data_IF_962382484277
#
_entry.id   IF_962382484277
#
_cell.length_a   1.000
_cell.length_b   1.000
_cell.length_c   1.000
_cell.angle_alpha   90.00
_cell.angle_beta   90.00
_cell.angle_gamma   90.00
#
_symmetry.space_group_name_H-M   'P 1'
#
loop_
_entity.id
_entity.type
_entity.pdbx_description
1 polymer ?
#
# COMPACT_ATOMS: atom_id res chain seq x y z
N UNK A 1 53.06 79.82 -24.74
CA UNK A 1 54.47 78.70 -24.42
C UNK A 1 54.40 77.86 -24.96
N UNK A 2 55.33 76.87 -25.98
CA UNK A 2 55.53 75.53 -25.87
C UNK A 2 54.44 74.29 -25.60
N UNK A 3 54.60 73.41 -27.05
CA UNK A 3 55.56 72.86 -27.50
C UNK A 3 54.85 72.18 -28.66
N UNK A 4 54.96 71.59 -29.66
CA UNK A 4 54.24 70.51 -30.59
C UNK A 4 54.96 69.25 -29.79
N UNK A 5 54.65 68.13 -30.77
CA UNK A 5 54.99 67.25 -31.68
C UNK A 5 53.65 66.30 -32.05
N UNK A 6 53.82 66.13 -33.61
CA UNK A 6 53.52 64.75 -33.77
C UNK A 6 55.11 64.43 -34.67
N UNK A 7 54.90 62.91 -34.83
CA UNK A 7 54.13 61.77 -35.07
C UNK A 7 55.25 60.60 -34.74
N UNK A 8 54.95 59.31 -34.41
CA UNK A 8 55.14 57.68 -34.96
C UNK A 8 54.85 56.66 -35.02
N UNK A 9 54.33 55.99 -35.49
CA UNK A 9 53.61 54.40 -36.42
C UNK A 9 53.98 53.57 -35.63
N UNK A 10 53.47 52.84 -35.61
CA UNK A 10 53.48 51.00 -35.64
C UNK A 10 54.34 50.48 -35.03
N UNK A 11 54.04 49.47 -34.03
CA UNK A 11 54.52 48.27 -34.30
C UNK A 11 52.77 47.15 -33.96
N UNK A 12 52.50 46.19 -35.02
CA UNK A 12 51.64 45.72 -35.37
C UNK A 12 52.13 44.16 -34.59
N UNK A 13 50.92 43.59 -33.69
CA UNK A 13 51.38 42.05 -33.02
C UNK A 13 50.60 41.92 -31.66
N UNK A 14 49.22 41.49 -32.19
CA UNK A 14 48.46 40.94 -31.23
C UNK A 14 46.97 40.73 -31.24
N UNK A 15 46.24 41.24 -32.73
CA UNK A 15 44.72 41.54 -33.15
C UNK A 15 44.41 39.72 -33.83
N UNK A 16 45.99 38.64 -33.72
CA UNK A 16 45.04 37.63 -34.59
C UNK A 16 44.47 36.34 -33.44
N UNK A 17 45.36 36.27 -32.07
CA UNK A 17 45.28 35.00 -31.40
C UNK A 17 43.64 35.24 -30.71
N UNK A 18 43.25 36.59 -29.77
CA UNK A 18 41.97 36.73 -29.36
C UNK A 18 40.60 36.39 -30.62
N UNK A 19 40.80 36.41 -31.63
CA UNK A 19 40.20 35.67 -32.92
C UNK A 19 39.95 34.48 -33.10
N UNK A 20 41.11 33.37 -32.80
CA UNK A 20 41.00 32.24 -32.89
C UNK A 20 40.30 31.67 -31.89
N UNK A 21 40.29 31.94 -30.59
CA UNK A 21 39.65 31.56 -29.14
C UNK A 21 38.29 31.73 -29.31
N UNK A 22 37.66 32.69 -29.86
CA UNK A 22 36.20 33.06 -29.73
C UNK A 22 35.66 31.98 -30.86
N UNK A 23 36.42 31.88 -32.25
CA UNK A 23 36.07 30.69 -32.91
C UNK A 23 35.85 29.26 -32.39
N UNK A 24 37.06 28.83 -31.67
CA UNK A 24 37.47 27.31 -30.98
C UNK A 24 36.07 27.28 -29.96
N UNK A 25 35.48 28.31 -29.08
CA UNK A 25 34.22 28.24 -28.46
C UNK A 25 32.97 27.96 -28.84
N UNK A 26 32.80 28.72 -29.93
CA UNK A 26 31.65 28.47 -30.71
C UNK A 26 31.69 27.52 -31.62
N UNK A 27 32.78 26.85 -31.93
CA UNK A 27 32.93 25.68 -32.67
C UNK A 27 32.30 24.03 -31.53
N UNK A 28 32.79 24.51 -30.24
CA UNK A 28 32.69 23.62 -29.46
C UNK A 28 31.48 23.89 -28.83
N UNK A 29 30.84 24.68 -28.97
CA UNK A 29 29.23 24.66 -28.36
C UNK A 29 28.64 24.36 -29.87
N UNK A 30 28.66 24.28 -30.78
CA UNK A 30 27.88 24.05 -31.92
C UNK A 30 27.84 22.40 -32.16
N UNK A 31 29.25 21.92 -31.94
CA UNK A 31 29.19 20.51 -31.92
C UNK A 31 28.42 19.58 -31.04
N UNK A 32 28.31 19.98 -29.77
CA UNK A 32 27.64 19.40 -28.56
C UNK A 32 26.24 19.24 -28.99
N UNK A 33 25.16 20.35 -29.61
CA UNK A 33 23.69 20.37 -29.81
C UNK A 33 23.84 19.20 -30.77
N UNK A 34 24.42 19.56 -31.88
CA UNK A 34 24.23 18.17 -33.17
C UNK A 34 24.08 16.59 -32.91
N UNK A 35 25.29 16.72 -31.38
CA UNK A 35 25.58 15.04 -31.34
C UNK A 35 24.63 14.88 -30.07
N UNK A 36 23.63 15.32 -29.25
CA UNK A 36 23.02 15.02 -28.63
C UNK A 36 21.93 14.46 -29.16
N UNK A 37 20.87 14.83 -30.18
CA UNK A 37 19.95 13.81 -30.72
C UNK A 37 20.39 12.03 -30.85
N UNK A 38 21.92 12.55 -31.63
CA UNK A 38 22.90 10.86 -32.02
C UNK A 38 22.71 10.64 -30.85
N UNK A 39 23.05 10.46 -30.09
CA UNK A 39 23.82 10.11 -28.67
C UNK A 39 22.37 9.57 -27.74
N UNK A 40 21.10 10.00 -27.96
CA UNK A 40 19.67 9.80 -27.37
C UNK A 40 19.20 8.70 -27.85
N UNK A 41 19.06 8.69 -29.25
CA UNK A 41 18.84 7.87 -30.18
C UNK A 41 19.33 6.51 -30.33
N UNK A 42 21.18 6.57 -30.15
CA UNK A 42 21.54 5.35 -30.28
C UNK A 42 21.88 4.53 -28.46
N UNK A 43 21.50 5.29 -27.78
CA UNK A 43 21.56 5.28 -26.18
C UNK A 43 20.18 4.41 -25.88
N UNK A 44 18.61 4.75 -26.94
CA UNK A 44 17.72 4.39 -26.80
C UNK A 44 17.21 2.72 -27.65
N UNK A 45 18.11 2.78 -28.60
CA UNK A 45 18.25 1.69 -29.81
C UNK A 45 18.89 0.66 -28.92
N UNK A 46 20.20 0.96 -28.10
CA UNK A 46 20.65 0.32 -27.48
C UNK A 46 19.76 -0.54 -26.16
N UNK A 47 19.15 -0.21 -25.75
CA UNK A 47 18.08 -0.22 -24.80
C UNK A 47 16.56 -1.09 -25.00
N UNK A 48 16.62 -0.76 -26.41
CA UNK A 48 15.47 -1.35 -27.25
C UNK A 48 16.25 -2.45 -27.50
N UNK A 49 17.65 -2.94 -28.41
CA UNK A 49 17.94 -4.10 -28.15
C UNK A 49 18.34 -4.89 -27.29
N UNK A 50 18.54 -4.36 -25.86
CA UNK A 50 18.44 -5.23 -25.09
C UNK A 50 17.42 -6.03 -24.03
N UNK A 51 16.23 -4.83 -24.53
CA UNK A 51 15.20 -5.84 -23.85
C UNK A 51 14.54 -6.93 -25.21
N UNK A 52 14.66 -6.59 -26.42
CA UNK A 52 14.46 -7.46 -27.01
C UNK A 52 15.00 -8.82 -26.84
N UNK A 53 16.32 -8.60 -26.57
CA UNK A 53 17.38 -10.01 -26.34
C UNK A 53 17.07 -10.53 -25.36
N UNK A 54 16.68 -9.80 -23.86
CA UNK A 54 16.08 -10.41 -22.55
C UNK A 54 14.74 -11.11 -22.97
N UNK A 55 13.97 -10.39 -23.82
CA UNK A 55 12.30 -11.23 -23.94
C UNK A 55 12.72 -12.49 -25.01
N UNK A 56 13.69 -12.42 -25.97
CA UNK A 56 14.02 -13.76 -26.87
C UNK A 56 15.07 -14.44 -25.73
N UNK A 57 15.36 -14.55 -24.59
CA UNK A 57 16.14 -15.23 -23.81
C UNK A 57 15.27 -15.89 -23.11
N UNK A 58 14.34 -15.07 -22.72
CA UNK A 58 13.66 -15.36 -22.16
C UNK A 58 12.02 -16.48 -22.45
N UNK A 59 12.13 -16.37 -23.79
CA UNK A 59 10.98 -16.71 -25.02
C UNK A 59 11.32 -19.00 -24.94
N UNK A 60 10.38 -19.32 -24.45
CA UNK A 60 10.98 -21.33 -24.34
C UNK A 60 10.97 -21.39 -25.81
N UNK A 61 12.01 -22.48 -26.53
CA UNK A 61 12.48 -23.07 -27.55
C UNK A 61 11.26 -23.37 -28.42
N UNK A 62 10.38 -24.19 -27.71
CA UNK A 62 9.25 -24.57 -28.68
C UNK A 62 8.38 -23.73 -29.34
N UNK A 63 7.86 -21.93 -28.61
CA UNK A 63 7.58 -20.91 -29.07
C UNK A 63 8.22 -19.94 -29.85
N UNK A 64 9.42 -20.42 -29.98
CA UNK A 64 10.54 -19.44 -30.99
C UNK A 64 10.19 -19.41 -32.28
N UNK A 65 10.00 -20.73 -33.15
CA UNK A 65 8.94 -21.00 -34.21
C UNK A 65 7.95 -19.33 -34.64
N UNK A 66 7.13 -19.64 -33.62
CA UNK A 66 5.78 -18.44 -33.67
C UNK A 66 6.29 -17.26 -33.66
N UNK A 67 6.92 -16.65 -32.80
CA UNK A 67 7.34 -15.74 -32.57
C UNK A 67 8.36 -15.26 -34.14
N UNK A 68 9.25 -16.04 -34.62
CA UNK A 68 9.68 -15.43 -36.02
C UNK A 68 8.76 -15.24 -36.86
N UNK A 69 7.88 -16.23 -37.45
CA UNK A 69 7.18 -16.30 -38.32
C UNK A 69 6.19 -15.02 -38.35
N UNK A 70 5.90 -14.66 -36.68
CA UNK A 70 5.24 -13.35 -36.93
C UNK A 70 5.55 -12.14 -37.21
N UNK A 71 6.86 -11.87 -36.62
CA UNK A 71 7.79 -11.21 -37.16
C UNK A 71 7.92 -10.93 -38.55
N UNK A 72 7.98 -11.79 -39.45
CA UNK A 72 8.52 -12.47 -40.29
C UNK A 72 7.25 -11.61 -41.50
N UNK A 73 5.77 -11.82 -41.29
CA UNK A 73 4.51 -11.75 -41.32
C UNK A 73 4.42 -10.25 -41.49
N UNK A 74 4.95 -9.46 -40.10
CA UNK A 74 4.45 -7.84 -39.71
C UNK A 74 5.57 -7.59 -41.27
N UNK A 75 7.50 -7.84 -40.83
CA UNK A 75 8.15 -7.15 -41.66
C UNK A 75 7.46 -7.26 -43.33
N UNK A 76 7.14 -8.39 -43.74
CA UNK A 76 6.43 -8.52 -44.83
C UNK A 76 5.07 -7.29 -45.19
N UNK A 77 4.30 -7.23 -43.97
CA UNK A 77 2.99 -6.05 -44.45
C UNK A 77 3.74 -5.05 -44.19
N UNK A 78 4.50 -4.52 -43.47
CA UNK A 78 5.61 -3.12 -43.39
C UNK A 78 5.76 -2.84 -45.24
N UNK A 79 6.31 -4.26 -45.67
CA UNK A 79 7.38 -3.87 -47.04
C UNK A 79 6.13 -3.65 -48.21
N UNK A 80 4.76 -4.17 -47.91
CA UNK A 80 3.96 -3.75 -48.80
C UNK A 80 3.18 -2.49 -49.40
N UNK A 81 3.30 -1.95 -47.85
CA UNK A 81 2.52 -0.60 -47.65
C UNK A 81 2.80 0.53 -48.51
N UNK A 82 2.83 1.24 -49.23
CA UNK A 82 3.41 2.34 -49.75
C UNK A 82 3.37 3.08 -48.58
N UNK A 83 5.30 3.35 -48.74
CA UNK A 83 5.80 4.62 -47.42
C UNK A 83 5.75 3.82 -46.26
N UNK A 84 5.40 2.52 -45.85
CA UNK A 84 5.32 1.60 -45.32
C UNK A 84 7.53 1.37 -44.29
N UNK A 85 8.18 1.19 -45.54
CA UNK A 85 9.44 1.30 -44.43
C UNK A 85 9.91 2.73 -43.94
N UNK A 86 9.31 3.76 -44.62
CA UNK A 86 10.06 4.93 -44.27
C UNK A 86 9.60 5.38 -42.71
N UNK A 87 7.87 4.88 -42.54
CA UNK A 87 7.29 4.99 -41.43
C UNK A 87 8.02 4.00 -40.00
N UNK A 88 7.85 3.02 -40.54
CA UNK A 88 8.69 2.02 -39.85
C UNK A 88 10.42 2.42 -39.38
N UNK A 89 10.86 3.45 -40.32
CA UNK A 89 12.54 3.99 -39.52
C UNK A 89 11.79 5.37 -38.43
N UNK A 90 10.90 5.94 -38.99
CA UNK A 90 10.43 6.86 -38.25
C UNK A 90 9.95 6.12 -36.69
N UNK A 91 9.11 5.75 -36.78
CA UNK A 91 8.91 5.21 -35.35
C UNK A 91 9.94 4.53 -34.77
N UNK A 92 10.47 3.83 -35.43
CA UNK A 92 11.46 2.99 -34.16
C UNK A 92 12.79 3.95 -33.68
N UNK A 93 13.00 5.03 -34.50
CA UNK A 93 13.88 6.86 -34.22
C UNK A 93 13.23 7.39 -33.40
N UNK A 94 11.67 7.45 -33.04
CA UNK A 94 11.01 8.10 -32.51
C UNK A 94 10.64 7.22 -31.23
N UNK A 95 10.80 6.16 -30.73
CA UNK A 95 10.51 4.97 -29.63
C UNK A 95 12.01 4.91 -29.57
N UNK A 96 13.15 4.68 -30.27
CA UNK A 96 14.37 5.36 -29.59
C UNK A 96 14.76 6.04 -28.88
N UNK A 97 14.44 7.60 -29.51
CA UNK A 97 14.20 8.88 -29.03
C UNK A 97 13.51 9.09 -27.43
N UNK A 98 12.18 8.27 -27.50
CA UNK A 98 11.45 8.53 -26.39
C UNK A 98 12.19 7.12 -25.14
N UNK A 99 13.03 6.24 -25.67
CA UNK A 99 13.26 5.59 -24.46
C UNK A 99 14.78 5.74 -24.33
N UNK A 100 15.36 6.52 -25.07
CA UNK A 100 17.09 7.24 -24.92
C UNK A 100 16.56 8.95 -24.28
N UNK A 101 15.40 9.39 -24.00
CA UNK A 101 15.46 10.53 -23.69
C UNK A 101 16.00 9.90 -22.07
N UNK A 102 16.88 11.07 -21.57
CA UNK A 102 17.79 11.24 -20.59
C UNK A 102 16.68 11.26 -19.31
N UNK A 103 16.15 10.63 -18.37
CA UNK A 103 15.76 10.48 -16.87
C UNK A 103 17.22 11.02 -16.81
N UNK A 104 17.82 12.03 -15.89
CA UNK A 104 18.69 12.67 -15.68
C UNK A 104 19.47 11.29 -14.85
N UNK A 105 20.43 10.96 -15.28
CA UNK A 105 21.30 9.91 -14.35
C UNK A 105 21.70 10.11 -13.18
N UNK A 106 20.72 9.04 -11.64
CA UNK A 106 20.72 9.71 -10.58
C UNK A 106 22.03 10.12 -10.40
N UNK A 107 21.52 11.23 -9.42
CA UNK A 107 22.75 11.93 -8.67
C UNK A 107 22.87 10.71 -7.61
N UNK A 108 24.40 10.45 -7.93
CA UNK A 108 24.97 9.10 -6.28
C UNK A 108 24.94 10.53 -5.22
N UNK A 109 24.03 9.97 -4.59
CA UNK A 109 23.63 11.41 -3.29
C UNK A 109 22.55 11.36 -3.07
N UNK A 110 22.39 11.58 -1.58
CA UNK A 110 20.61 12.38 -1.71
C UNK A 110 21.31 13.77 -1.91
N UNK A 111 19.99 14.46 -2.21
CA UNK A 111 19.91 16.13 -2.86
C UNK A 111 20.12 16.59 -1.20
N UNK A 112 20.55 17.96 -1.71
CA UNK A 112 20.45 18.46 -0.20
C UNK A 112 19.68 18.29 0.61
N UNK A 113 18.32 18.35 -0.06
CA UNK A 113 17.05 18.13 0.75
C UNK A 113 17.13 16.95 1.53
N UNK A 114 17.60 15.55 0.93
CA UNK A 114 17.97 14.22 1.41
C UNK A 114 18.80 14.31 2.28
N UNK A 115 20.14 14.98 2.23
CA UNK A 115 20.68 15.13 3.46
C UNK A 115 20.25 15.57 4.64
N UNK A 116 19.54 16.83 4.27
CA UNK A 116 18.81 17.35 5.53
C UNK A 116 17.68 17.01 6.52
N UNK A 117 17.21 16.07 6.13
CA UNK A 117 16.30 15.10 6.35
C UNK A 117 17.35 13.81 7.08
N UNK A 118 18.15 13.35 6.45
CA UNK A 118 19.03 12.24 7.44
C UNK A 118 19.67 12.79 8.38
N UNK A 119 20.00 14.06 8.20
CA UNK A 119 21.19 14.69 9.15
C UNK A 119 19.76 14.89 11.16
N UNK A 120 18.64 15.64 10.09
CA UNK A 120 17.75 16.18 11.03
C UNK A 120 17.48 14.70 11.94
N UNK A 121 17.39 13.20 11.25
CA UNK A 121 17.00 12.04 12.02
C UNK A 121 18.26 11.47 12.57
N UNK A 122 19.22 11.69 11.98
CA UNK A 122 20.49 11.41 12.97
C UNK A 122 20.52 11.94 13.81
N UNK A 123 19.99 13.37 14.31
CA UNK A 123 20.22 14.20 15.78
C UNK A 123 19.17 13.67 16.78
N UNK A 124 18.10 13.38 15.85
CA UNK A 124 16.52 12.87 16.64
C UNK A 124 16.99 11.42 17.22
N UNK A 125 17.98 10.39 17.07
CA UNK A 125 18.20 9.51 17.38
C UNK A 125 19.08 9.31 18.71
N UNK A 126 20.16 10.40 18.27
CA UNK A 126 20.98 10.90 19.73
C UNK A 126 20.99 10.45 20.66
N UNK A 127 19.61 10.92 21.87
CA UNK A 127 19.29 10.79 22.89
C UNK A 127 19.09 9.28 23.09
N UNK A 128 18.51 8.05 21.99
CA UNK A 128 19.12 6.86 22.44
C UNK A 128 19.87 6.14 22.03
N UNK A 129 20.69 6.56 21.43
CA UNK A 129 22.06 5.68 20.59
C UNK A 129 23.32 6.38 21.38
N UNK A 130 23.07 7.25 21.99
CA UNK A 130 24.56 7.75 22.54
C UNK A 130 23.94 7.48 24.23
N UNK A 131 25.59 7.49 25.04
CA UNK A 131 26.09 7.28 26.46
C UNK A 131 27.03 7.90 26.56
N UNK A 132 27.10 9.05 27.43
CA UNK A 132 27.93 9.62 28.44
C UNK A 132 29.58 9.36 28.68
N UNK A 133 29.15 7.94 28.95
CA UNK A 133 30.74 7.42 29.24
C UNK A 133 31.38 6.68 27.87
N UNK A 134 30.90 6.91 26.80
CA UNK A 134 31.31 6.40 25.09
C UNK A 134 32.08 7.94 25.06
N UNK A 135 33.86 7.56 24.66
CA UNK A 135 34.64 8.24 24.31
C UNK A 135 35.18 8.56 22.68
N UNK A 136 33.68 8.05 22.03
CA UNK A 136 33.92 8.21 20.59
C UNK A 136 32.86 7.91 19.59
N UNK A 137 30.95 7.95 20.56
CA UNK A 137 30.28 7.65 20.13
C UNK A 137 29.67 7.77 18.45
N UNK A 138 29.47 6.86 18.28
CA UNK A 138 28.67 6.65 16.94
C UNK A 138 27.54 8.06 16.43
N UNK A 139 26.93 8.18 17.64
CA UNK A 139 26.02 8.98 17.76
C UNK A 139 26.08 10.51 18.40
N UNK A 140 26.56 11.43 18.06
CA UNK A 140 26.39 12.55 19.22
C UNK A 140 25.97 13.77 18.24
N UNK A 141 25.58 15.43 18.70
CA UNK A 141 25.01 16.01 18.33
C UNK A 141 25.91 16.74 17.20
N UNK A 142 26.05 17.03 16.61
CA UNK A 142 26.74 17.80 14.86
C UNK A 142 27.72 16.65 14.42
N UNK A 143 27.28 15.58 15.14
CA UNK A 143 27.91 14.49 14.26
C UNK A 143 27.90 14.15 12.68
N UNK A 144 28.52 13.04 12.17
CA UNK A 144 28.55 12.34 10.99
C UNK A 144 27.76 11.61 10.70
N UNK A 145 26.22 11.80 10.09
CA UNK A 145 25.07 10.77 9.80
C UNK A 145 25.89 9.78 8.94
N UNK A 146 26.61 9.78 8.17
CA UNK A 146 27.51 8.79 7.21
C UNK A 146 27.60 7.89 7.53
N UNK A 147 28.70 7.56 9.06
CA UNK A 147 28.53 6.25 9.87
C UNK A 147 27.48 5.61 10.43
N UNK A 148 26.90 6.29 10.45
CA UNK A 148 25.38 5.96 11.07
C UNK A 148 24.49 5.17 10.13
N UNK A 149 24.33 5.87 9.12
CA UNK A 149 23.30 4.89 8.18
C UNK A 149 23.82 4.59 6.26
N UNK A 150 26.04 5.28 6.43
CA UNK A 150 26.59 4.53 5.53
C UNK A 150 25.92 5.10 4.14
N UNK A 151 25.92 3.96 2.70
CA UNK A 151 25.18 4.25 1.75
C UNK A 151 23.53 3.11 1.72
N UNK A 152 22.93 2.91 2.63
CA UNK A 152 22.14 2.36 2.69
C UNK A 152 20.91 2.81 2.88
N UNK A 153 20.54 3.65 2.30
CA UNK A 153 19.13 4.45 1.78
C UNK A 153 18.73 4.60 1.22
N UNK A 154 17.72 5.03 0.77
CA UNK A 154 16.70 5.16 -0.49
C UNK A 154 15.13 6.28 -0.53
N UNK A 155 15.46 7.23 -1.01
CA UNK A 155 14.22 8.44 -1.54
C UNK A 155 13.59 7.68 -2.54
N UNK A 156 11.85 8.07 -2.87
CA UNK A 156 11.23 8.14 -3.81
C UNK A 156 11.13 9.86 -4.63
N UNK A 157 10.67 9.36 -5.61
CA UNK A 157 10.42 10.86 -6.38
C UNK A 157 10.35 11.95 -5.83
N UNK A 158 9.45 11.63 -5.23
CA UNK A 158 9.16 12.94 -3.75
C UNK A 158 10.03 13.53 -2.76
N UNK A 159 11.46 12.77 -2.59
CA UNK A 159 12.27 13.05 -1.69
C UNK A 159 11.79 12.83 -0.37
N UNK A 160 11.11 11.50 -0.23
CA UNK A 160 10.50 10.77 0.83
C UNK A 160 11.27 9.58 1.29
N UNK A 161 11.71 9.15 2.46
CA UNK A 161 12.69 8.46 2.93
C UNK A 161 11.46 6.89 2.67
N UNK A 162 12.14 5.64 1.62
CA UNK A 162 11.85 4.51 1.33
C UNK A 162 12.52 3.74 1.79
N UNK A 163 13.35 3.63 2.57
CA UNK A 163 14.18 3.13 2.52
C UNK A 163 15.71 3.74 4.01
N UNK A 164 15.64 2.92 5.12
CA UNK A 164 16.91 3.55 5.72
C UNK A 164 17.55 2.07 7.02
N UNK A 165 18.95 1.90 6.15
CA UNK A 165 19.53 0.96 7.31
C UNK A 165 20.58 1.84 8.43
N UNK A 166 19.71 1.68 10.09
CA UNK A 166 20.39 2.32 10.82
C UNK A 166 21.79 1.16 11.56
N UNK A 167 22.79 1.68 11.88
CA UNK A 167 23.79 1.02 12.42
C UNK A 167 24.11 1.69 13.75
N UNK A 168 23.45 0.81 14.77
CA UNK A 168 23.05 0.93 15.89
C UNK A 168 24.52 0.35 17.08
N UNK A 169 24.81 1.53 18.12
CA UNK A 169 26.12 0.66 19.19
C UNK A 169 25.63 -0.53 19.69
N UNK A 170 26.94 -0.89 19.81
CA UNK A 170 26.38 -2.58 20.79
C UNK A 170 26.02 -2.18 21.94
N UNK A 171 25.99 -1.36 23.21
CA UNK A 171 25.62 -1.23 24.23
C UNK A 171 24.25 -0.92 23.81
N UNK A 172 23.98 -0.63 23.01
CA UNK A 172 22.05 -0.64 22.73
C UNK A 172 20.96 -1.81 23.60
N UNK A 173 20.69 -0.98 24.56
CA UNK A 173 19.47 -2.51 24.68
C UNK A 173 18.57 -2.93 23.81
N UNK A 174 18.94 -3.62 22.49
CA UNK A 174 18.12 -4.08 21.15
C UNK A 174 16.83 -4.95 22.24
N UNK A 175 17.84 -6.02 22.58
CA UNK A 175 16.57 -6.59 23.82
C UNK A 175 15.52 -6.20 24.27
N UNK A 176 15.61 -4.98 24.79
CA UNK A 176 14.19 -3.93 25.20
C UNK A 176 13.18 -3.52 24.63
N UNK A 177 12.13 -3.94 24.18
CA UNK A 177 10.97 -3.82 23.43
C UNK A 177 10.58 -2.34 23.60
N UNK A 178 10.81 -2.03 24.61
CA UNK A 178 10.22 -0.63 25.25
C UNK A 178 11.60 0.70 24.77
N UNK A 179 12.99 0.07 24.19
CA UNK A 179 13.78 0.49 24.07
C UNK A 179 13.17 0.51 22.28
N UNK A 180 13.49 -0.22 21.48
CA UNK A 180 13.04 -0.26 20.36
C UNK A 180 12.06 0.45 19.55
N UNK A 181 10.62 0.17 20.71
CA UNK A 181 9.64 1.06 20.73
C UNK A 181 10.11 2.24 20.51
N UNK A 182 10.62 3.04 21.05
CA UNK A 182 11.13 4.53 21.32
C UNK A 182 11.78 4.85 19.85
N UNK A 183 12.44 4.16 19.66
CA UNK A 183 13.50 4.53 18.06
C UNK A 183 12.49 4.40 16.76
N UNK A 184 11.25 3.19 16.89
CA UNK A 184 10.43 3.35 15.71
C UNK A 184 10.06 4.18 15.60
N UNK A 185 9.37 5.19 16.94
CA UNK A 185 8.43 6.37 17.03
C UNK A 185 9.25 7.24 16.45
N UNK A 186 10.41 7.37 16.66
CA UNK A 186 11.25 8.57 16.12
C UNK A 186 11.41 8.18 14.45
N UNK A 187 12.02 6.94 13.92
CA UNK A 187 11.91 7.07 13.20
C UNK A 187 10.62 7.19 12.07
N UNK A 188 9.06 6.58 12.78
CA UNK A 188 8.02 6.77 12.02
C UNK A 188 7.40 8.38 11.75
N UNK A 189 7.78 9.02 13.14
CA UNK A 189 7.80 10.39 13.23
C UNK A 189 8.29 11.62 11.98
N UNK A 190 10.11 11.21 12.05
CA UNK A 190 10.59 12.17 11.30
C UNK A 190 10.66 11.43 10.05
N UNK A 191 10.35 10.22 9.40
CA UNK A 191 10.16 9.86 8.03
C UNK A 191 8.79 10.29 7.33
N UNK A 192 8.50 10.86 7.84
CA UNK A 192 6.96 11.83 7.38
C UNK A 192 5.47 11.03 7.43
N UNK A 193 4.33 11.71 7.33
CA UNK A 193 3.17 11.14 7.31
C UNK A 193 2.65 10.33 6.33
N UNK A 194 1.69 9.37 6.61
CA UNK A 194 0.86 8.47 5.55
C UNK A 194 1.77 7.47 4.81
N UNK A 195 2.62 6.92 6.03
CA UNK A 195 3.14 5.52 4.90
C UNK A 195 3.30 4.52 6.36
N UNK A 196 2.74 3.30 6.01
CA UNK A 196 3.55 2.58 7.21
C UNK A 196 5.08 1.98 6.88
N UNK A 197 5.39 2.06 7.95
CA UNK A 197 7.39 1.55 8.05
C UNK A 197 7.12 0.49 8.88
N UNK A 198 8.14 -0.54 8.08
CA UNK A 198 8.11 -1.63 8.42
C UNK A 198 9.59 -1.71 9.38
N UNK A 199 10.29 -2.04 10.61
CA UNK A 199 10.95 -2.13 10.87
C UNK A 199 11.79 -3.70 11.64
N UNK A 200 13.07 -3.79 11.18
CA UNK A 200 13.75 -5.36 11.12
C UNK A 200 14.98 -5.11 12.03
N UNK A 201 14.53 -5.78 13.04
CA UNK A 201 16.28 -5.53 14.28
C UNK A 201 17.14 -6.87 13.54
N UNK A 202 18.20 -6.60 13.23
CA UNK A 202 19.53 -7.63 12.96
C UNK A 202 20.28 -7.41 14.30
N UNK A 203 19.97 -8.03 15.14
CA UNK A 203 20.85 -8.03 17.16
C UNK A 203 22.46 -8.40 16.76
N UNK A 204 22.46 -9.49 16.17
CA UNK A 204 23.70 -9.85 15.73
C UNK A 204 24.56 -8.67 14.93
N UNK A 205 24.00 -8.44 14.29
CA UNK A 205 24.78 -7.17 13.63
C UNK A 205 24.96 -6.01 14.04
N UNK A 206 23.78 -5.36 14.94
CA UNK A 206 23.29 -4.06 15.26
C UNK A 206 23.15 -3.06 14.18
N UNK A 207 21.90 -3.68 13.74
CA UNK A 207 21.36 -3.41 12.53
C UNK A 207 19.75 -2.95 12.91
N UNK A 208 19.37 -2.22 12.74
CA UNK A 208 17.87 -1.23 12.28
C UNK A 208 17.32 -1.09 11.02
N UNK A 209 17.10 -2.22 10.19
CA UNK A 209 16.29 -1.68 8.82
C UNK A 209 14.84 -0.99 9.15
N UNK A 210 14.69 -0.05 8.42
CA UNK A 210 13.12 0.78 7.98
C UNK A 210 13.19 0.53 6.47
N UNK A 211 11.69 -0.02 6.76
CA UNK A 211 11.25 0.26 5.14
C UNK A 211 10.20 0.59 4.74
N UNK A 212 9.60 1.18 3.90
CA UNK A 212 8.05 1.40 3.37
C UNK A 212 7.69 0.15 3.00
N UNK A 213 6.96 -0.01 3.38
CA UNK A 213 5.68 -1.22 2.68
C UNK A 213 5.09 -0.78 1.62
N UNK A 214 5.00 -1.34 0.71
CA UNK A 214 4.47 -1.93 -0.25
C UNK A 214 2.72 -1.70 -0.23
N UNK A 215 2.29 -1.10 -0.91
CA UNK A 215 0.58 -1.33 -0.56
C UNK A 215 0.33 -2.58 -1.23
N UNK A 216 -0.96 -3.26 -0.75
CA UNK A 216 -1.47 -4.56 -0.96
C UNK A 216 -1.43 -4.66 -2.83
N UNK A 217 -1.19 -5.76 -3.16
CA UNK A 217 -1.81 -5.90 -4.54
C UNK A 217 -2.95 -5.49 -5.03
N UNK A 218 -3.34 -4.25 -5.54
CA UNK A 218 -4.78 -4.15 -5.98
C UNK A 218 -5.63 -5.03 -7.27
N UNK A 219 -4.54 -6.10 -7.64
CA UNK A 219 -4.97 -7.21 -8.37
C UNK A 219 -5.46 -8.65 -7.71
N UNK A 220 -5.51 -8.47 -6.58
CA UNK A 220 -6.64 -9.43 -5.69
C UNK A 220 -7.66 -8.87 -5.22
N UNK A 221 -8.62 -9.19 -5.98
CA UNK A 221 -9.99 -9.21 -5.57
C UNK A 221 -10.92 -9.85 -4.54
N UNK A 222 -11.96 -10.08 -4.05
CA UNK A 222 -12.75 -10.90 -3.13
C UNK A 222 -12.98 -11.93 -3.76
N UNK A 223 -12.88 -12.73 -3.43
CA UNK A 223 -12.92 -14.15 -3.67
C UNK A 223 -12.94 -15.28 -2.70
N UNK A 224 -13.24 -16.59 -2.79
CA UNK A 224 -12.97 -17.83 -2.33
C UNK A 224 -12.20 -17.95 -2.21
N UNK A 225 -11.67 -17.82 -0.03
CA UNK A 225 -10.30 -18.18 0.41
C UNK A 225 -10.82 -19.20 0.84
N UNK A 226 -9.98 -20.78 0.48
CA UNK A 226 -9.73 -21.72 1.30
C UNK A 226 -9.51 -21.61 2.36
N UNK A 227 -10.26 -21.68 3.48
CA UNK A 227 -10.23 -21.27 4.90
C UNK A 227 -10.23 -22.98 5.95
N UNK A 228 -9.73 -22.68 6.78
CA UNK A 228 -10.72 -23.54 8.24
C UNK A 228 -12.41 -23.28 8.53
N UNK A 229 -12.96 -23.93 8.89
CA UNK A 229 -14.39 -23.48 9.25
C UNK A 229 -13.94 -22.51 10.53
N UNK A 230 -15.09 -21.70 10.16
CA UNK A 230 -14.98 -20.67 11.12
C UNK A 230 -14.00 -19.43 11.07
N UNK A 231 -13.24 -19.30 9.90
CA UNK A 231 -11.78 -18.38 9.67
C UNK A 231 -12.67 -17.81 8.41
N UNK A 232 -12.20 -16.58 8.73
CA UNK A 232 -12.42 -15.99 7.59
C UNK A 232 -11.36 -14.57 7.32
N UNK A 233 -11.00 -14.41 6.23
CA UNK A 233 -9.16 -13.90 5.89
C UNK A 233 -9.77 -12.46 5.66
N UNK A 234 -9.32 -11.54 6.88
CA UNK A 234 -9.21 -9.92 6.58
C UNK A 234 -8.21 -9.52 5.61
N UNK A 235 -7.09 -10.05 5.25
CA UNK A 235 -6.08 -9.87 4.42
C UNK A 235 -4.73 -10.43 4.01
N UNK A 236 -3.79 -10.16 3.52
CA UNK A 236 -2.71 -10.38 3.74
C UNK A 236 -1.35 -10.00 4.15
N UNK A 237 -0.42 -10.61 4.89
CA UNK A 237 0.91 -10.77 5.38
C UNK A 237 2.34 -10.89 4.49
N UNK A 238 3.15 -10.51 5.12
CA UNK A 238 4.06 -10.99 4.55
C UNK A 238 4.38 -12.74 4.78
N UNK A 239 5.34 -13.04 3.64
CA UNK A 239 5.32 -14.62 3.80
C UNK A 239 5.82 -15.04 4.95
N UNK A 240 6.93 -14.48 5.15
CA UNK A 240 7.59 -15.19 6.53
C UNK A 240 6.98 -14.93 8.02
N UNK A 241 5.81 -14.73 7.80
CA UNK A 241 5.35 -13.81 8.78
C UNK A 241 4.65 -15.23 9.63
N UNK A 242 3.91 -15.87 8.74
CA UNK A 242 2.81 -16.99 8.95
C UNK A 242 3.47 -18.70 7.84
N UNK A 243 3.17 -19.65 8.95
CA UNK A 243 3.43 -21.05 8.56
C UNK A 243 2.59 -21.28 7.50
N UNK A 244 1.48 -20.35 7.43
CA UNK A 244 0.30 -21.53 6.53
C UNK A 244 -0.18 -20.35 5.62
N UNK A 245 -0.24 -20.87 4.64
CA UNK A 245 -0.70 -19.82 3.08
C UNK A 245 -2.17 -20.03 2.71
N UNK A 246 -2.33 -19.66 1.74
CA UNK A 246 -4.00 -20.07 1.26
C UNK A 246 -3.87 -19.62 -0.21
N UNK A 247 -4.80 -20.64 -1.16
CA UNK A 247 -4.09 -19.61 -2.78
C UNK A 247 -5.01 -18.51 -3.27
N UNK A 248 -4.94 -17.23 -3.46
CA UNK A 248 -5.09 -16.36 -4.07
C UNK A 248 -5.19 -16.13 -5.41
N UNK A 249 -6.36 -16.17 -5.80
CA UNK A 249 -6.02 -15.10 -7.70
C UNK A 249 -5.72 -14.20 -7.42
N UNK A 250 -4.74 -13.58 -7.67
CA UNK A 250 -3.68 -12.05 -8.46
C UNK A 250 -3.84 -12.06 -9.80
N UNK A 251 -4.97 -11.25 -10.01
CA UNK A 251 -5.31 -10.90 -11.56
C UNK A 251 -5.73 -12.58 -12.58
N UNK A 252 -4.94 -12.72 -13.42
CA UNK A 252 -4.45 -13.91 -14.07
C UNK A 252 -3.71 -15.02 -13.54
N UNK A 253 -3.11 -15.07 -12.43
CA UNK A 253 -2.05 -15.80 -11.60
C UNK A 253 -3.19 -16.26 -10.38
N UNK A 254 -2.38 -17.60 -10.57
CA UNK A 254 -2.74 -17.97 -8.40
C UNK A 254 -1.56 -18.26 -8.04
N UNK A 255 -1.39 -17.28 -6.86
CA UNK A 255 -0.71 -17.99 -5.99
C UNK A 255 -0.97 -18.08 -4.07
N UNK A 256 0.43 -18.75 -3.70
CA UNK A 256 0.33 -18.66 -1.63
C UNK A 256 0.47 -17.38 -1.09
N UNK A 257 -0.51 -17.03 -0.54
CA UNK A 257 -0.45 -16.13 0.36
C UNK A 257 -0.25 -16.38 1.44
N UNK A 258 0.52 -15.65 2.42
CA UNK A 258 -0.25 -15.26 3.69
C UNK A 258 -0.70 -14.70 4.61
N UNK A 259 -2.10 -15.42 4.97
CA UNK A 259 -3.25 -14.43 5.11
C UNK A 259 -3.27 -14.04 6.29
N UNK A 260 -4.08 -13.26 6.83
CA UNK A 260 -4.35 -12.59 8.24
C UNK A 260 -5.67 -13.38 8.41
N UNK A 261 -6.27 -14.16 9.18
CA UNK A 261 -7.31 -14.57 9.66
C UNK A 261 -7.82 -14.16 10.84
N UNK A 262 -9.03 -13.74 10.63
CA UNK A 262 -10.13 -13.77 12.07
C UNK A 262 -11.33 -14.99 12.07
N UNK A 263 -10.63 -15.10 13.48
CA UNK A 263 -11.45 -16.81 13.72
C UNK A 263 -13.21 -16.21 14.47
N UNK A 264 -14.33 -16.61 13.91
CA UNK A 264 -15.50 -16.67 13.86
C UNK A 264 -16.47 -17.56 14.46
N UNK A 265 -17.70 -18.00 14.77
CA UNK A 265 -18.59 -19.17 15.12
C UNK A 265 -18.18 -18.95 17.04
N UNK A 266 -18.90 -20.36 17.16
CA UNK A 266 -19.16 -20.21 19.02
C UNK A 266 -17.73 -20.51 19.60
N UNK A 267 -16.89 -21.21 18.97
CA UNK A 267 -15.52 -21.63 19.64
C UNK A 267 -14.40 -20.22 19.06
N UNK A 268 -15.31 -18.89 18.75
CA UNK A 268 -14.12 -17.88 19.04
C UNK A 268 -14.65 -17.12 20.10
N UNK A 269 -13.63 -16.68 21.15
CA UNK A 269 -13.52 -15.84 21.49
C UNK A 269 -13.88 -14.25 21.33
N UNK A 270 -13.62 -14.26 20.31
CA UNK A 270 -13.78 -12.75 20.08
C UNK A 270 -14.87 -12.92 18.67
N UNK A 271 -16.02 -13.37 18.49
CA UNK A 271 -16.68 -13.34 17.39
C UNK A 271 -17.47 -12.09 16.78
N UNK A 272 -17.00 -11.20 16.89
CA UNK A 272 -17.80 -9.95 16.46
C UNK A 272 -16.29 -8.63 16.05
N UNK A 273 -16.45 -8.49 14.69
CA UNK A 273 -15.18 -6.87 14.80
C UNK A 273 -15.89 -5.90 14.51
N UNK A 274 -14.86 -4.80 14.54
CA UNK A 274 -14.84 -3.50 14.54
C UNK A 274 -13.65 -3.15 13.38
N UNK A 275 -14.07 -2.93 12.35
CA UNK A 275 -13.27 -2.09 11.29
C UNK A 275 -13.06 -0.93 10.79
N UNK A 276 -11.88 -0.17 11.19
CA UNK A 276 -11.89 1.16 10.92
C UNK A 276 -10.68 1.74 10.14
N UNK A 277 -11.17 2.82 9.71
CA UNK A 277 -9.76 3.27 8.65
C UNK A 277 -9.83 4.98 8.16
N UNK A 278 -9.47 5.99 7.48
CA UNK A 278 -9.73 7.01 6.96
C UNK A 278 -10.44 6.83 5.85
N UNK A 279 -11.46 7.88 5.05
CA UNK A 279 -11.86 7.91 4.10
C UNK A 279 -10.69 7.27 3.09
N UNK A 280 -11.54 6.77 2.14
CA UNK A 280 -10.43 5.93 1.13
C UNK A 280 -9.57 4.82 1.07
N UNK A 281 -9.66 4.45 3.14
CA UNK A 281 -8.70 3.08 3.34
C UNK A 281 -8.92 1.75 2.79
N UNK A 282 -10.15 1.68 2.06
CA UNK A 282 -11.13 0.02 1.53
C UNK A 282 -11.57 -0.48 2.84
N UNK A 283 -11.92 0.25 3.56
CA UNK A 283 -12.79 -0.61 4.99
C UNK A 283 -14.36 -1.08 4.18
N UNK A 284 -14.56 0.07 3.10
CA UNK A 284 -15.99 -0.70 2.56
C UNK A 284 -15.65 -2.63 1.86
N UNK A 285 -14.51 -1.97 1.16
CA UNK A 285 -13.97 -3.08 0.16
C UNK A 285 -13.69 -4.21 1.00
N UNK A 286 -13.07 -4.16 2.53
CA UNK A 286 -12.99 -5.52 3.61
C UNK A 286 -14.78 -5.89 3.82
N UNK A 287 -15.43 -5.03 3.90
CA UNK A 287 -16.48 -5.46 4.31
C UNK A 287 -17.47 -5.95 3.03
N UNK A 288 -17.36 -5.99 1.94
CA UNK A 288 -17.81 -6.50 0.74
C UNK A 288 -16.69 -7.70 0.69
N UNK A 289 -15.86 -7.71 1.15
CA UNK A 289 -14.95 -8.84 0.98
C UNK A 289 -15.49 -9.97 2.38
N UNK A 290 -15.60 -9.36 3.30
CA UNK A 290 -16.12 -10.47 4.33
C UNK A 290 -17.84 -10.90 4.04
N UNK A 291 -18.90 -10.14 3.28
CA UNK A 291 -20.07 -10.46 2.91
C UNK A 291 -19.59 -11.69 1.85
N UNK A 292 -18.96 -11.47 1.12
CA UNK A 292 -19.16 -12.77 0.25
C UNK A 292 -18.26 -13.66 0.98
N UNK A 293 -17.76 -13.94 1.67
CA UNK A 293 -17.04 -14.93 2.41
C UNK A 293 -18.42 -15.82 3.35
N UNK A 294 -18.72 -14.54 4.01
CA UNK A 294 -19.84 -15.38 5.16
C UNK A 294 -21.01 -15.94 4.48
N UNK A 295 -21.39 -15.24 2.88
CA UNK A 295 -22.53 -15.90 2.14
C UNK A 295 -22.45 -17.30 1.67
N UNK A 296 -21.10 -17.67 2.32
CA UNK A 296 -20.27 -19.44 1.97
C UNK A 296 -21.09 -20.10 2.58
N UNK A 297 -21.55 -19.85 4.01
CA UNK A 297 -21.65 -20.36 4.95
C UNK A 297 -22.55 -20.06 5.46
N UNK A 298 -23.40 -18.98 5.33
CA UNK A 298 -24.42 -18.19 6.29
C UNK A 298 -25.27 -17.67 5.61
N UNK A 299 -25.99 -17.00 6.92
CA UNK A 299 -27.13 -15.75 5.93
C UNK A 299 -26.41 -14.26 6.21
N UNK A 300 -26.81 -13.25 5.85
CA UNK A 300 -26.30 -12.10 5.27
C UNK A 300 -27.31 -11.08 5.84
N UNK A 301 -27.17 -10.30 6.68
CA UNK A 301 -28.04 -8.62 6.55
C UNK A 301 -26.92 -7.97 6.47
N UNK A 302 -26.92 -6.87 5.66
CA UNK A 302 -26.59 -5.46 5.55
C UNK A 302 -26.80 -4.19 6.16
N UNK A 303 -26.17 -3.21 6.57
CA UNK A 303 -26.79 -1.83 6.81
C UNK A 303 -25.60 -1.01 6.66
N UNK A 304 -26.08 -0.45 5.75
CA UNK A 304 -25.16 0.90 5.46
C UNK A 304 -25.65 2.49 5.52
N UNK A 305 -25.26 3.05 6.11
CA UNK A 305 -24.91 4.82 7.42
C UNK A 305 -24.91 5.73 5.91
N UNK A 306 -24.07 5.36 4.86
CA UNK A 306 -23.84 5.93 4.34
C UNK A 306 -25.00 6.93 2.99
N UNK A 307 -25.72 5.91 2.97
CA UNK A 307 -26.92 6.04 2.31
C UNK A 307 -26.60 6.11 0.35
N UNK A 308 -25.24 5.55 0.54
CA UNK A 308 -24.85 5.86 -0.82
C UNK A 308 -25.54 4.40 -1.64
N UNK A 309 -25.75 3.21 -1.39
CA UNK A 309 -26.10 2.04 -1.90
C UNK A 309 -25.13 1.29 -2.34
N UNK A 310 -23.98 1.36 -1.51
CA UNK A 310 -22.52 0.39 -2.13
C UNK A 310 -22.78 -0.99 -1.78
N UNK A 311 -23.81 -1.29 -1.17
CA UNK A 311 -23.84 -2.93 -0.99
C UNK A 311 -25.51 -2.96 -2.02
N UNK A 312 -26.06 -1.95 -2.83
CA UNK A 312 -27.15 -3.14 -3.55
C UNK A 312 -27.00 -4.00 -4.59
N UNK A 313 -25.53 -4.34 -4.70
CA UNK A 313 -25.05 -5.80 -6.03
C UNK A 313 -25.26 -7.14 -5.06
N UNK A 314 -25.65 -6.89 -3.66
CA UNK A 314 -26.23 -7.78 -2.73
C UNK A 314 -27.48 -8.43 -2.78
N UNK A 315 -27.77 -7.15 -2.96
CA UNK A 315 -29.82 -7.48 -2.68
C UNK A 315 -30.10 -8.66 -3.82
N UNK A 316 -31.09 -10.07 -3.49
CA UNK A 316 -31.34 -10.73 -4.16
C UNK A 316 -30.53 -11.90 -4.48
N UNK A 317 -29.09 -12.15 -3.89
CA UNK A 317 -28.66 -12.72 -3.59
C UNK A 317 -28.67 -13.87 -2.73
N UNK A 318 -28.77 -15.33 -3.12
CA UNK A 318 -29.19 -16.44 -2.04
C UNK A 318 -28.53 -16.41 -0.73
N UNK A 319 -29.12 -16.51 0.02
CA UNK A 319 -28.78 -16.50 1.69
C UNK A 319 -28.52 -14.90 1.96
N UNK A 320 -28.99 -13.82 1.19
CA UNK A 320 -28.83 -12.53 1.63
C UNK A 320 -30.48 -12.01 1.97
N UNK A 321 -30.46 -11.85 3.01
CA UNK A 321 -31.85 -11.54 4.03
C UNK A 321 -32.08 -10.11 3.95
N UNK A 322 -31.27 -9.35 3.93
CA UNK A 322 -31.84 -7.45 3.39
C UNK A 322 -30.85 -6.48 3.57
N UNK A 323 -30.34 -5.63 2.45
CA UNK A 323 -29.64 -5.00 2.15
C UNK A 323 -30.60 -3.20 2.30
N UNK A 324 -30.44 -2.72 3.42
CA UNK A 324 -30.63 -1.82 4.18
C UNK A 324 -29.83 -0.23 3.82
N UNK A 325 -30.05 0.81 3.40
CA UNK A 325 -29.21 1.79 3.48
C UNK A 325 -30.07 3.36 4.16
N UNK A 326 -31.42 2.80 4.39
CA UNK A 326 -32.09 4.18 4.92
C UNK A 326 -32.14 3.72 6.52
N UNK A 327 -32.76 4.70 7.53
CA UNK A 327 -33.07 4.49 9.15
C UNK A 327 -34.04 4.03 9.47
N UNK A 328 -35.39 4.06 8.88
CA UNK A 328 -36.46 2.86 8.63
C UNK A 328 -36.31 1.42 8.46
N UNK A 329 -35.55 1.13 7.78
CA UNK A 329 -35.04 0.14 6.92
C UNK A 329 -34.49 -0.53 8.37
N UNK A 330 -32.82 -0.04 8.52
CA UNK A 330 -32.02 -0.17 9.15
C UNK A 330 -32.48 -0.62 10.65
N UNK A 331 -33.71 0.07 11.54
CA UNK A 331 -34.30 -0.15 12.76
C UNK A 331 -34.87 -1.34 12.58
N UNK A 332 -35.98 -1.02 11.77
CA UNK A 332 -36.77 -2.60 11.21
C UNK A 332 -35.68 -3.62 11.58
N UNK A 333 -34.65 -3.92 10.20
CA UNK A 333 -33.73 -4.90 10.23
C UNK A 333 -33.02 -5.14 11.71
N UNK A 334 -32.44 -4.36 12.55
CA UNK A 334 -31.96 -4.81 13.44
C UNK A 334 -32.74 -5.33 14.70
N UNK A 335 -33.97 -4.61 14.84
CA UNK A 335 -34.51 -5.30 15.76
C UNK A 335 -35.15 -6.35 15.38
N UNK A 336 -35.45 -6.97 14.40
CA UNK A 336 -35.92 -7.70 13.24
C UNK A 336 -34.09 -9.30 13.98
N UNK A 337 -33.24 -8.69 13.86
CA UNK A 337 -31.73 -9.41 14.35
C UNK A 337 -31.60 -9.86 15.74
N UNK A 338 -32.35 -8.82 16.56
CA UNK A 338 -32.45 -8.96 17.81
C UNK A 338 -33.28 -9.81 18.27
N UNK A 339 -34.01 -10.01 17.79
CA UNK A 339 -35.35 -11.01 18.39
C UNK A 339 -34.90 -12.12 17.63
N UNK A 340 -34.17 -12.42 16.38
CA UNK A 340 -33.98 -13.50 15.53
C UNK A 340 -32.70 -14.06 16.96
N UNK A 341 -31.55 -13.31 17.11
CA UNK A 341 -30.75 -13.47 18.14
C UNK A 341 -31.17 -14.15 19.29
N UNK A 342 -32.11 -13.64 19.82
CA UNK A 342 -33.00 -14.48 20.96
C UNK A 342 -33.21 -16.01 20.82
N UNK A 343 -34.29 -16.02 19.59
CA UNK A 343 -34.81 -17.00 19.53
C UNK A 343 -34.06 -18.35 18.98
N UNK A 344 -32.83 -17.46 18.38
CA UNK A 344 -32.15 -18.96 17.99
C UNK A 344 -31.26 -19.39 19.23
N UNK A 345 -31.31 -18.46 20.39
CA UNK A 345 -30.37 -18.58 21.78
C UNK A 345 -31.23 -19.98 22.38
N UNK A 346 -32.68 -19.31 22.62
CA UNK A 346 -33.27 -20.73 23.15
C UNK A 346 -33.60 -21.88 22.51
N UNK A 347 -33.80 -22.03 20.83
CA UNK A 347 -33.66 -23.02 20.35
C UNK A 347 -32.48 -23.63 20.26
N UNK A 348 -31.29 -23.09 20.42
CA UNK A 348 -30.02 -24.11 20.54
C UNK A 348 -30.00 -24.36 22.29
N UNK A 349 -30.59 -24.09 23.49
CA UNK A 349 -30.65 -23.75 24.56
C UNK A 349 -31.57 -25.07 24.84
N UNK A 350 -32.70 -25.23 23.82
CA UNK A 350 -33.13 -26.43 24.03
C UNK A 350 -33.00 -27.45 23.56
N UNK A 351 -32.84 -27.58 22.67
CA UNK A 351 -32.19 -28.46 22.06
C UNK A 351 -30.76 -29.28 22.36
N UNK A 352 -30.08 -28.51 23.03
CA UNK A 352 -28.92 -29.28 24.20
C UNK A 352 -29.35 -29.73 25.47
N UNK A 353 -30.41 -29.01 26.19
CA UNK A 353 -31.17 -29.46 26.69
C UNK A 353 -31.74 -30.82 27.01
N UNK A 354 -32.50 -30.99 25.74
CA UNK A 354 -33.00 -32.34 25.38
C UNK A 354 -31.85 -33.09 24.77
N UNK A 355 -30.80 -33.10 24.56
CA UNK A 355 -29.79 -34.12 24.20
C UNK A 355 -29.89 -34.29 22.52
N UNK A 356 -30.72 -33.23 21.32
CA UNK A 356 -31.09 -33.29 20.31
C UNK A 356 -29.95 -32.43 19.64
N UNK A 357 -29.51 -32.65 18.37
CA UNK A 357 -29.02 -31.27 17.61
C UNK A 357 -29.76 -30.38 17.21
N UNK A 358 -28.81 -29.16 17.30
CA UNK A 358 -29.85 -27.92 17.20
C UNK A 358 -30.57 -27.98 15.79
N UNK A 359 -31.61 -27.16 15.21
CA UNK A 359 -32.30 -27.11 14.40
C UNK A 359 -31.76 -26.65 13.22
N UNK A 360 -32.06 -26.96 11.77
CA UNK A 360 -30.94 -26.48 10.65
C UNK A 360 -31.37 -25.23 10.60
N UNK A 361 -32.12 -24.71 11.00
CA UNK A 361 -32.68 -23.16 10.63
C UNK A 361 -31.67 -22.10 11.53
N UNK A 362 -31.11 -22.74 12.56
CA UNK A 362 -30.38 -22.43 14.03
C UNK A 362 -28.93 -22.39 13.81
N UNK A 363 -28.84 -23.46 12.90
CA UNK A 363 -27.01 -24.05 12.20
C UNK A 363 -26.70 -23.11 11.50
N UNK A 364 -27.07 -22.58 10.54
CA UNK A 364 -26.86 -21.96 9.53
C UNK A 364 -26.31 -20.50 10.26
N UNK A 365 -24.97 -19.75 10.38
CA UNK A 365 -24.63 -18.64 11.22
C UNK A 365 -25.30 -17.44 10.19
N UNK A 366 -25.59 -16.09 11.23
CA UNK A 366 -26.29 -14.93 10.94
C UNK A 366 -25.31 -14.04 10.54
N UNK A 367 -24.82 -13.25 9.98
CA UNK A 367 -24.07 -12.28 10.04
C UNK A 367 -24.52 -10.58 9.74
N UNK A 368 -24.30 -9.85 10.59
CA UNK A 368 -25.10 -8.94 10.66
C UNK A 368 -23.61 -7.64 10.31
N UNK A 369 -23.68 -7.28 8.94
CA UNK A 369 -22.44 -6.43 8.60
C UNK A 369 -23.06 -4.97 8.28
N UNK A 370 -22.55 -3.80 9.54
CA UNK A 370 -22.91 -2.28 9.76
C UNK A 370 -22.14 -1.32 8.81
N UNK A 371 -21.79 -0.97 7.99
CA UNK A 371 -21.39 0.17 7.43
C UNK A 371 -21.44 1.61 8.07
N UNK A 372 -20.78 2.23 8.70
CA UNK A 372 -20.77 3.78 9.27
C UNK A 372 -21.73 3.88 9.89
N UNK A 373 -22.52 3.05 11.10
CA UNK A 373 -23.69 3.04 12.03
C UNK A 373 -23.44 4.55 12.68
N UNK A 374 -22.86 5.33 12.88
CA UNK A 374 -22.27 6.02 13.40
C UNK A 374 -23.04 7.39 12.73
N UNK A 375 -23.10 6.97 11.26
CA UNK A 375 -23.94 7.87 10.65
C UNK A 375 -25.13 8.13 10.81
N UNK A 376 -26.12 6.83 11.17
CA UNK A 376 -27.33 6.67 11.32
C UNK A 376 -27.46 7.13 12.74
N UNK A 377 -27.03 6.91 13.51
CA UNK A 377 -27.04 7.32 15.17
C UNK A 377 -27.16 8.74 14.83
N UNK A 378 -26.58 9.71 14.01
CA UNK A 378 -26.62 10.98 13.71
C UNK A 378 -28.13 11.50 12.97
N UNK A 379 -28.46 10.87 12.30
CA UNK A 379 -29.46 10.68 11.41
C UNK A 379 -30.52 10.76 12.34
N UNK A 380 -30.73 9.33 12.99
CA UNK A 380 -31.84 9.27 14.19
C UNK A 380 -32.12 10.25 15.15
N UNK A 381 -31.50 10.60 15.83
CA UNK A 381 -30.46 12.28 16.86
C UNK A 381 -31.57 13.16 16.44
N UNK A 382 -31.36 13.62 14.70
CA UNK A 382 -31.59 14.24 13.75
C UNK A 382 -33.63 14.49 13.70
N UNK A 383 -33.90 13.22 13.48
CA UNK A 383 -35.12 12.62 13.23
C UNK A 383 -35.87 12.69 14.98
N UNK A 384 -35.21 12.36 16.14
CA UNK A 384 -35.95 12.16 17.21
C UNK A 384 -36.28 10.96 17.55
N UNK A 385 -35.46 9.71 16.57
CA UNK A 385 -35.76 8.38 16.48
C UNK A 385 -34.74 7.79 17.41
N UNK A 386 -35.37 6.81 17.88
CA UNK A 386 -33.68 5.94 18.63
C UNK A 386 -32.84 5.39 17.49
N UNK A 387 -31.57 5.41 18.50
CA UNK A 387 -30.18 4.55 17.82
C UNK A 387 -30.44 3.58 17.24
N UNK A 388 -30.10 3.46 15.92
CA UNK A 388 -30.09 2.06 15.82
C UNK A 388 -28.93 1.17 16.12
N UNK A 389 -27.63 1.76 17.21
CA UNK A 389 -26.49 0.55 17.60
C UNK A 389 -27.24 0.20 18.96
N UNK A 390 -28.24 0.98 19.55
CA UNK A 390 -28.87 0.04 20.72
C UNK A 390 -29.45 -1.07 20.80
N UNK A 391 -29.84 -1.56 19.59
CA UNK A 391 -30.43 -2.39 18.66
C UNK A 391 -29.46 -3.39 18.68
N UNK A 392 -28.17 -3.25 18.85
CA UNK A 392 -26.82 -4.39 18.64
C UNK A 392 -26.55 -4.89 19.89
N UNK A 393 -27.35 -4.44 21.40
CA UNK A 393 -26.86 -5.32 22.24
C UNK A 393 -26.96 -6.39 22.49
N UNK A 394 -28.35 -7.20 21.87
CA UNK A 394 -28.36 -8.71 22.39
C UNK A 394 -27.76 -9.04 21.08
N UNK A 395 -27.31 -9.13 19.97
CA UNK A 395 -26.81 -9.64 19.15
C UNK A 395 -25.40 -9.13 19.15
N UNK A 396 -24.63 -8.54 20.09
CA UNK A 396 -23.40 -8.82 20.62
C UNK A 396 -22.97 -9.31 21.47
N UNK A 397 -24.43 -9.43 22.81
CA UNK A 397 -23.92 -10.03 24.10
C UNK A 397 -24.00 -11.59 24.00
N UNK A 398 -24.84 -11.97 23.22
CA UNK A 398 -25.40 -13.44 22.90
C UNK A 398 -25.26 -13.96 21.65
N UNK A 399 -24.30 -13.15 20.40
CA UNK A 399 -24.51 -13.75 19.03
C UNK A 399 -23.60 -14.99 18.91
N UNK A 400 -22.19 -15.19 19.99
CA UNK A 400 -21.67 -16.13 20.15
C UNK A 400 -22.17 -17.32 20.41
N UNK A 401 -23.24 -17.83 21.04
CA UNK A 401 -24.05 -18.75 21.25
C UNK A 401 -25.16 -18.81 20.61
N UNK A 402 -25.79 -17.83 19.83
CA UNK A 402 -27.00 -17.66 18.85
C UNK A 402 -26.34 -18.00 17.45
N UNK A 403 -25.07 -17.85 17.13
CA UNK A 403 -24.52 -18.11 15.66
C UNK A 403 -24.76 -16.48 14.88
N UNK A 404 -24.32 -15.95 15.44
CA UNK A 404 -24.63 -14.67 15.21
C UNK A 404 -23.31 -14.00 15.20
N UNK A 405 -22.84 -13.05 13.80
CA UNK A 405 -21.46 -12.34 14.10
C UNK A 405 -21.89 -11.14 13.50
N UNK A 406 -21.70 -10.34 14.24
CA UNK A 406 -21.62 -8.85 13.88
C UNK A 406 -20.21 -8.23 13.28
N UNK A 407 -20.31 -7.23 12.09
CA UNK A 407 -19.28 -6.83 11.53
C UNK A 407 -19.87 -5.30 11.76
N UNK A 408 -18.58 -4.63 12.46
CA UNK A 408 -18.63 -2.91 12.40
C UNK A 408 -17.95 -2.71 11.83
N UNK A 409 -18.44 -1.66 10.30
CA UNK A 409 -17.23 -0.70 9.65
C UNK A 409 -17.73 0.74 10.31
N UNK A 410 -16.31 1.71 10.83
CA UNK A 410 -17.04 3.05 10.95
C UNK A 410 -15.31 3.90 10.39
N UNK A 411 -15.23 5.06 10.55
CA UNK A 411 -14.27 5.82 9.95
C UNK A 411 -13.32 6.49 11.31
N UNK A 412 -12.15 7.19 11.24
CA UNK A 412 -11.47 7.13 12.82
C UNK A 412 -12.50 8.40 13.32
N UNK A 413 -12.80 9.27 12.55
CA UNK A 413 -13.38 10.64 13.14
C UNK A 413 -14.87 10.48 13.69
N UNK A 414 -15.22 8.87 13.32
CA UNK A 414 -16.83 8.84 14.01
C UNK A 414 -16.81 8.18 14.98
N UNK A 415 -15.38 7.30 15.30
CA UNK A 415 -15.46 6.28 16.86
C UNK A 415 -15.84 6.61 18.15
N UNK A 416 -15.71 7.83 18.45
CA UNK A 416 -16.20 8.60 20.00
C UNK A 416 -17.92 8.26 19.52
N UNK A 417 -18.64 8.36 18.58
CA UNK A 417 -19.86 8.40 18.00
C UNK A 417 -20.44 6.60 18.37
N UNK A 418 -19.39 5.73 18.39
CA UNK A 418 -19.97 4.49 18.29
C UNK A 418 -20.48 4.03 19.72
N UNK A 419 -21.49 3.32 20.25
CA UNK A 419 -22.00 3.19 21.51
C UNK A 419 -21.13 2.68 22.26
N UNK A 420 -20.88 2.42 23.62
CA UNK A 420 -20.60 1.61 24.41
C UNK A 420 -20.35 -0.06 23.87
N UNK A 421 -21.84 -0.03 24.18
CA UNK A 421 -21.67 -1.45 23.73
C UNK A 421 -21.29 -2.41 22.81
N UNK A 422 -21.30 -1.41 21.54
CA UNK A 422 -19.69 -1.66 20.27
C UNK A 422 -18.59 -2.10 20.63
N UNK A 423 -18.08 -1.13 21.62
CA UNK A 423 -16.60 -0.76 21.51
C UNK A 423 -16.25 -1.81 22.53
N UNK A 424 -17.35 -2.21 23.48
CA UNK A 424 -17.07 -3.49 24.28
C UNK A 424 -17.36 -4.99 23.90
N UNK A 425 -17.80 -4.93 22.76
CA UNK A 425 -17.92 -6.40 22.53
C UNK A 425 -17.54 -6.76 20.99
N UNK A 426 -17.26 -5.93 20.15
CA UNK A 426 -15.81 -6.15 19.29
C UNK A 426 -14.78 -5.71 19.32
N UNK A 427 -13.72 -7.03 20.25
CA UNK A 427 -12.39 -6.98 20.98
C UNK A 427 -11.74 -7.16 19.84
N UNK A 428 -12.26 -8.14 18.98
CA UNK A 428 -11.18 -8.03 17.51
C UNK A 428 -11.58 -6.91 16.44
N UNK A 429 -10.45 -6.45 16.28
CA UNK A 429 -10.32 -5.05 15.54
C UNK A 429 -9.16 -5.02 14.07
N UNK A 430 -9.86 -4.19 13.32
CA UNK A 430 -9.29 -4.42 12.32
C UNK A 430 -8.75 -3.26 12.07
N UNK A 431 -7.34 -2.40 11.79
CA UNK A 431 -7.54 -1.02 11.22
C UNK A 431 -6.46 -1.28 9.88
N UNK A 432 -7.22 0.31 9.22
CA UNK A 432 -6.67 -0.28 7.77
C UNK A 432 -5.75 1.35 7.85
N UNK A 433 -4.85 1.14 7.16
CA UNK A 433 -3.83 2.32 6.68
C UNK A 433 -4.54 2.79 5.20
N UNK A 434 -3.96 4.26 5.31
CA UNK A 434 -4.10 5.06 3.75
C UNK A 434 -3.68 4.65 3.19
#
# INVERSE_FOLDING_TARGET
>A
MARRPLPRVLSSGGASITRGRAFARTAADSATDVLHPLITVTRGLRLLAGAARQKWAATPRDRRGHVLFVVAACVLGVALVPHGPVLAVVSVMGAAAWKGRARTPAKTGPDEAGAARLRSLYEALVPHFSVAEDPGPLFSHGGDWDKAFGSSYAFDDDGRLTRLQVTYPAYFPDGDPAARTRVEQVLDTKSGRGREYHFSWDEEGNRLLMTVLDPLPATIAAQRFVTAPGETVLGFTDADAVGRTVPVRDGDTTRDAAPVVWRTGSRSTEPHLLAVGQPGSGVTTLMRSLALQALQQGDLLVVEGAGTGEYACLSGRDGVLAVECGLSGALATLEWAAHETERRLIAANRARQAGHPEPEDVKRPLWILLDRPSALGHLAAAEGRPDPQELLQVPLRHGRAAGVTVVVADHFDALDALAETVRVHTRARAVLGP
#
